data_IF_677106316223
#
_entry.id   IF_677106316223
#
_cell.length_a   1.000
_cell.length_b   1.000
_cell.length_c   1.000
_cell.angle_alpha   90.00
_cell.angle_beta   90.00
_cell.angle_gamma   90.00
#
_symmetry.space_group_name_H-M   'P 1'
#
loop_
_entity.id
_entity.type
_entity.pdbx_description
1 polymer ?
#
# COMPACT_ATOMS: atom_id res chain seq x y z
N UNK A 1 1.87 -42.03 4.87
CA UNK A 1 3.13 -41.14 4.24
C UNK A 1 3.84 -41.26 3.29
N UNK A 2 2.94 -40.30 2.70
CA UNK A 2 3.20 -39.93 1.10
C UNK A 2 4.04 -38.62 1.16
N UNK A 3 5.31 -38.30 1.61
CA UNK A 3 5.71 -36.84 1.99
C UNK A 3 5.59 -36.18 0.50
N UNK A 4 4.74 -35.29 -0.16
CA UNK A 4 4.87 -35.09 -1.25
C UNK A 4 6.02 -33.81 -1.33
N UNK A 5 7.05 -34.24 -2.06
CA UNK A 5 7.34 -33.62 -3.77
C UNK A 5 8.27 -32.01 -3.26
N UNK A 6 9.00 -32.14 -2.42
CA UNK A 6 9.56 -30.96 -3.24
C UNK A 6 10.32 -31.52 -4.03
N UNK A 7 10.33 -31.51 -5.43
CA UNK A 7 11.44 -32.19 -6.40
C UNK A 7 12.67 -31.43 -6.61
N UNK A 8 13.88 -31.66 -5.82
CA UNK A 8 15.28 -30.84 -6.00
C UNK A 8 15.16 -30.42 -7.64
N UNK A 9 15.10 -31.35 -8.80
CA UNK A 9 15.39 -31.13 -9.67
C UNK A 9 14.32 -29.63 -10.59
N UNK A 10 13.31 -29.59 -9.76
CA UNK A 10 12.36 -28.91 -10.39
C UNK A 10 13.16 -26.98 -10.32
N UNK A 11 13.75 -26.84 -9.13
CA UNK A 11 14.86 -25.76 -8.75
C UNK A 11 15.87 -25.10 -9.85
N UNK A 12 16.73 -26.50 -10.50
CA UNK A 12 17.78 -26.64 -11.55
C UNK A 12 17.00 -26.02 -13.22
N UNK A 13 15.52 -26.60 -12.90
CA UNK A 13 15.01 -25.84 -14.65
C UNK A 13 15.16 -24.37 -14.60
N UNK A 14 16.05 -24.05 -16.01
CA UNK A 14 16.63 -23.11 -16.41
C UNK A 14 14.84 -22.24 -16.11
N UNK A 15 14.29 -22.12 -16.92
CA UNK A 15 13.18 -21.22 -17.07
C UNK A 15 12.29 -21.23 -15.60
N UNK A 16 12.57 -21.78 -14.23
CA UNK A 16 12.60 -20.79 -13.20
C UNK A 16 13.50 -19.51 -12.65
N UNK A 17 14.22 -19.51 -13.20
CA UNK A 17 15.24 -18.64 -13.20
C UNK A 17 14.87 -17.42 -13.57
N UNK A 18 14.00 -17.64 -15.02
CA UNK A 18 13.53 -16.35 -15.37
C UNK A 18 11.94 -15.97 -14.84
N UNK A 19 11.48 -16.90 -14.33
CA UNK A 19 10.12 -16.29 -13.64
C UNK A 19 10.87 -15.42 -12.17
N UNK A 20 11.85 -16.26 -11.88
CA UNK A 20 11.93 -15.86 -10.35
C UNK A 20 11.98 -14.17 -10.53
N UNK A 21 12.84 -13.62 -11.36
CA UNK A 21 12.96 -11.36 -10.98
C UNK A 21 11.62 -11.29 -11.90
N UNK A 22 10.48 -11.99 -12.68
CA UNK A 22 9.42 -11.29 -13.06
C UNK A 22 8.61 -11.24 -11.65
N UNK A 23 8.16 -12.68 -10.96
CA UNK A 23 7.23 -12.86 -9.89
C UNK A 23 7.53 -11.95 -8.91
N UNK A 24 9.40 -11.78 -8.60
CA UNK A 24 9.91 -11.02 -7.43
C UNK A 24 9.97 -9.49 -7.55
N UNK A 25 9.49 -8.55 -8.73
CA UNK A 25 9.06 -7.85 -9.13
C UNK A 25 7.88 -7.00 -8.94
N UNK A 26 6.88 -8.39 -9.38
CA UNK A 26 5.41 -7.90 -9.33
C UNK A 26 5.04 -8.20 -7.92
N UNK A 27 5.31 -8.97 -7.14
CA UNK A 27 5.19 -9.04 -5.49
C UNK A 27 6.25 -7.52 -5.05
N UNK A 28 7.47 -7.00 -5.37
CA UNK A 28 7.67 -5.94 -4.18
C UNK A 28 6.94 -4.77 -4.57
N UNK A 29 6.62 -4.42 -6.09
CA UNK A 29 5.50 -3.31 -6.86
C UNK A 29 4.24 -3.28 -5.59
N UNK A 30 3.76 -4.50 -6.03
CA UNK A 30 2.51 -4.59 -4.77
C UNK A 30 2.61 -4.39 -3.67
N UNK A 31 3.68 -4.17 -2.72
CA UNK A 31 4.30 -4.53 -1.63
C UNK A 31 4.28 -2.41 -1.52
N UNK A 32 5.37 -2.31 -2.53
CA UNK A 32 5.51 -0.63 -2.43
C UNK A 32 3.98 0.12 -1.97
N UNK A 33 2.82 -0.37 -3.55
CA UNK A 33 1.99 0.42 -3.40
C UNK A 33 1.28 0.15 -2.40
N UNK A 34 0.99 -0.75 -1.60
CA UNK A 34 0.06 -0.95 -0.63
C UNK A 34 0.99 0.17 0.52
N UNK A 35 2.32 0.37 0.90
CA UNK A 35 2.52 1.08 1.61
C UNK A 35 2.32 2.63 1.29
N UNK A 36 2.78 3.11 -0.11
CA UNK A 36 2.21 4.42 -0.50
C UNK A 36 0.85 4.52 -0.23
N UNK A 37 0.29 3.88 -0.58
CA UNK A 37 -1.48 4.13 -0.18
C UNK A 37 -1.48 4.58 1.61
N UNK A 38 -0.62 3.73 2.27
CA UNK A 38 -0.89 3.81 3.48
C UNK A 38 -0.08 5.10 4.58
N UNK A 39 0.64 5.45 3.46
CA UNK A 39 1.38 6.71 3.94
C UNK A 39 0.61 8.10 3.26
N UNK A 40 -0.07 8.02 1.76
CA UNK A 40 -0.60 9.14 1.26
C UNK A 40 -1.84 9.29 2.29
N UNK A 41 -2.48 8.21 2.61
CA UNK A 41 -3.78 8.91 3.66
C UNK A 41 -3.65 9.28 5.16
N UNK A 42 -2.06 8.90 5.25
CA UNK A 42 -1.71 9.36 6.93
C UNK A 42 -1.44 10.91 6.67
N UNK A 43 -2.05 11.65 8.15
CA UNK A 43 -1.84 13.02 8.47
C UNK A 43 -0.58 13.13 9.31
N UNK A 44 -0.53 12.43 10.41
CA UNK A 44 0.43 12.62 10.77
C UNK A 44 1.79 11.36 11.06
N UNK A 45 2.92 10.98 11.59
CA UNK A 45 3.92 10.53 11.32
C UNK A 45 3.06 9.36 12.41
N UNK A 46 2.51 9.48 13.45
CA UNK A 46 2.62 9.07 14.47
C UNK A 46 1.23 8.09 13.70
N UNK A 47 0.77 8.16 12.87
CA UNK A 47 -0.41 7.82 12.78
C UNK A 47 -0.06 6.76 11.65
N UNK A 48 0.69 7.07 10.59
CA UNK A 48 1.89 6.22 9.78
C UNK A 48 2.26 5.09 11.20
N UNK A 49 3.03 5.21 11.46
CA UNK A 49 3.42 4.22 12.43
C UNK A 49 2.47 3.02 12.54
N UNK A 50 1.19 3.83 13.45
CA UNK A 50 0.09 2.42 13.72
C UNK A 50 -0.69 1.95 12.41
N UNK A 51 -0.63 2.77 11.62
CA UNK A 51 -0.67 1.73 10.37
C UNK A 51 0.17 0.51 9.76
N UNK A 52 1.30 0.82 10.05
CA UNK A 52 2.53 0.01 9.19
C UNK A 52 1.92 -1.46 9.95
N UNK A 53 1.63 -1.28 11.69
CA UNK A 53 1.68 -2.93 12.31
C UNK A 53 0.44 -3.57 11.95
N UNK A 54 -0.97 -3.20 11.28
CA UNK A 54 -1.83 -3.49 10.50
C UNK A 54 -1.53 -4.22 8.87
N UNK A 55 -0.87 -3.17 8.53
CA UNK A 55 -0.51 -3.79 6.73
C UNK A 55 0.57 -4.58 7.14
N UNK A 56 1.49 -5.06 7.85
CA UNK A 56 2.23 -6.26 8.08
C UNK A 56 1.75 -7.23 8.27
N UNK A 57 1.05 -7.43 9.49
CA UNK A 57 0.02 -8.71 9.64
C UNK A 57 -0.92 -9.15 8.40
N UNK A 58 -1.55 -8.11 7.66
CA UNK A 58 -1.83 -8.40 6.40
C UNK A 58 -0.76 -9.02 5.26
N UNK A 59 -0.24 -8.62 5.27
CA UNK A 59 0.97 -9.27 4.37
C UNK A 59 1.88 -10.99 5.10
N UNK A 60 1.31 -10.72 6.40
CA UNK A 60 1.56 -12.31 7.00
C UNK A 60 0.90 -13.54 6.29
N UNK A 61 0.15 -13.13 5.54
CA UNK A 61 -1.02 -14.32 5.46
C UNK A 61 -0.79 -15.31 4.17
N UNK A 62 0.19 -14.81 3.59
CA UNK A 62 0.78 -15.75 2.15
C UNK A 62 1.50 -16.50 2.87
N UNK A 63 2.85 -16.33 3.93
CA UNK A 63 3.03 -17.11 4.78
C UNK A 63 2.46 -18.65 5.66
N UNK A 64 1.31 -18.23 5.79
CA UNK A 64 0.50 -18.98 6.16
C UNK A 64 -0.68 -20.47 5.01
N UNK A 65 -0.46 -19.64 4.05
CA UNK A 65 -0.80 -20.19 2.69
C UNK A 65 0.21 -21.38 2.00
N UNK A 66 1.12 -21.15 2.58
CA UNK A 66 2.57 -21.65 1.99
C UNK A 66 2.21 -23.27 2.15
N UNK A 67 1.99 -23.20 3.32
CA UNK A 67 1.49 -24.73 4.20
C UNK A 67 0.44 -25.16 3.27
N UNK A 68 -0.85 -24.67 2.96
CA UNK A 68 -1.93 -25.39 1.91
C UNK A 68 -1.17 -25.24 0.63
N UNK A 69 -0.66 -24.65 -0.35
CA UNK A 69 0.08 -24.96 -1.24
C UNK A 69 0.95 -25.79 -1.66
N UNK A 70 2.04 -26.48 -0.23
CA UNK A 70 2.85 -27.50 -0.24
C UNK A 70 2.04 -28.85 -0.12
N UNK A 71 0.96 -28.30 0.45
CA UNK A 71 0.45 -30.41 0.72
C UNK A 71 -0.27 -30.66 -0.31
N UNK A 72 -1.14 -29.12 -0.96
CA UNK A 72 -1.93 -29.62 -1.88
C UNK A 72 -2.21 -28.20 -3.08
N UNK A 73 -1.38 -28.31 -3.61
CA UNK A 73 -1.20 -27.05 -5.16
C UNK A 73 -2.60 -27.03 -5.71
N UNK A 74 -3.49 -27.80 -6.47
CA UNK A 74 -3.96 -28.13 -6.93
C UNK A 74 -5.89 -27.79 -6.49
N UNK A 75 -5.51 -27.85 -4.79
CA UNK A 75 -6.50 -27.06 -4.47
C UNK A 75 -7.24 -25.66 -5.06
N UNK A 76 -8.87 -26.04 -5.16
CA UNK A 76 -9.62 -24.93 -5.41
C UNK A 76 -8.89 -23.71 -4.21
N UNK A 77 -8.71 -23.31 -3.32
CA UNK A 77 -8.10 -22.83 -2.36
C UNK A 77 -7.09 -22.10 -2.85
N UNK A 78 -6.28 -23.06 -3.14
CA UNK A 78 -4.45 -22.76 -3.90
C UNK A 78 -4.96 -22.22 -5.31
N UNK A 79 -5.89 -22.23 -6.20
CA UNK A 79 -5.98 -21.25 -7.51
C UNK A 79 -6.55 -20.30 -6.96
N UNK A 80 -7.47 -20.34 -6.23
CA UNK A 80 -8.10 -18.90 -5.74
C UNK A 80 -7.04 -17.72 -5.27
N UNK A 81 -6.39 -18.35 -4.11
CA UNK A 81 -5.23 -17.29 -3.27
C UNK A 81 -4.07 -16.58 -4.29
N UNK A 82 -3.94 -17.94 -5.51
CA UNK A 82 -3.27 -17.46 -6.37
C UNK A 82 -3.79 -16.35 -7.42
N UNK A 83 -4.58 -16.44 -7.55
CA UNK A 83 -5.30 -15.27 -8.74
C UNK A 83 -5.36 -14.11 -7.79
N UNK A 84 -5.50 -13.94 -6.66
CA UNK A 84 -5.63 -12.97 -5.76
C UNK A 84 -4.74 -12.32 -6.31
N UNK A 85 -4.66 -10.22 -6.15
CA UNK A 85 -3.57 -9.44 -7.24
C UNK A 85 -2.63 -9.21 -6.09
N UNK A 86 -3.15 -9.32 -4.72
CA UNK A 86 -1.58 -9.23 -3.54
C UNK A 86 -0.87 -10.24 -3.12
N UNK A 87 -1.73 -11.47 -3.02
CA UNK A 87 -1.04 -12.63 -2.33
C UNK A 87 -0.50 -13.57 -3.65
N UNK A 88 -0.59 -13.20 -5.10
CA UNK A 88 -0.58 -13.92 -6.17
C UNK A 88 0.50 -14.26 -6.51
N UNK A 89 1.36 -12.75 -6.81
CA UNK A 89 2.19 -12.96 -7.09
C UNK A 89 3.82 -13.73 -6.06
N UNK A 90 3.50 -14.17 -5.08
CA UNK A 90 4.01 -14.73 -3.68
C UNK A 90 3.37 -16.13 -4.28
N UNK A 91 2.28 -16.52 -3.97
CA UNK A 91 1.66 -17.48 -4.00
C UNK A 91 1.69 -18.28 -5.12
N UNK A 92 2.06 -17.79 -6.28
CA UNK A 92 2.27 -18.51 -7.69
C UNK A 92 3.90 -19.22 -7.60
N UNK A 93 4.34 -17.57 -7.41
CA UNK A 93 5.84 -17.99 -7.25
C UNK A 93 6.27 -19.62 -6.62
N UNK A 94 5.42 -19.93 -5.81
CA UNK A 94 5.83 -20.89 -4.42
C UNK A 94 5.51 -22.16 -5.12
N UNK A 95 3.93 -22.14 -6.28
CA UNK A 95 3.15 -23.16 -7.08
C UNK A 95 4.05 -23.62 -7.66
N UNK A 96 4.90 -22.96 -8.09
CA UNK A 96 5.49 -23.11 -9.31
C UNK A 96 6.61 -23.75 -8.83
N UNK A 97 7.60 -23.95 -8.16
CA UNK A 97 8.08 -24.95 -6.92
C UNK A 97 7.86 -26.14 -6.72
N UNK A 98 6.74 -26.25 -6.27
CA UNK A 98 6.01 -27.32 -5.78
C UNK A 98 5.34 -28.46 -7.47
N UNK A 99 4.53 -27.46 -7.86
CA UNK A 99 3.56 -27.78 -9.25
C UNK A 99 4.13 -27.24 -10.00
N UNK A 100 3.92 -27.82 -11.54
CA UNK A 100 3.94 -27.32 -12.73
C UNK A 100 2.33 -26.37 -13.08
N UNK A 101 2.24 -25.07 -13.11
CA UNK A 101 0.61 -25.05 -13.35
C UNK A 101 0.89 -24.64 -14.49
N UNK A 102 -0.49 -24.74 -15.22
CA UNK A 102 -0.43 -24.49 -16.93
C UNK A 102 -0.53 -23.35 -17.12
N UNK A 103 0.51 -22.83 -18.25
CA UNK A 103 1.37 -21.66 -18.31
C UNK A 103 -0.05 -20.43 -18.27
N UNK A 104 -1.08 -20.63 -18.73
CA UNK A 104 -2.07 -19.52 -18.55
C UNK A 104 -2.44 -19.03 -16.93
N UNK A 105 -2.62 -19.95 -16.06
CA UNK A 105 -2.19 -20.04 -15.41
C UNK A 105 -1.48 -18.68 -14.75
N UNK A 106 -0.20 -18.55 -15.22
CA UNK A 106 0.96 -17.58 -14.39
C UNK A 106 0.54 -16.55 -15.62
N UNK A 107 0.52 -16.69 -16.31
CA UNK A 107 0.05 -15.56 -16.96
C UNK A 107 -1.09 -14.56 -16.73
N UNK A 108 -2.54 -15.45 -16.17
CA UNK A 108 -3.69 -14.51 -15.43
C UNK A 108 -3.35 -13.54 -14.49
N UNK A 109 -2.54 -14.75 -13.58
CA UNK A 109 -2.38 -14.14 -12.32
C UNK A 109 -1.17 -12.86 -12.62
N UNK A 110 -0.17 -12.80 -13.63
CA UNK A 110 0.82 -12.08 -13.94
C UNK A 110 -0.16 -10.92 -14.42
N UNK A 111 -1.13 -10.61 -15.43
CA UNK A 111 -1.74 -9.27 -15.64
C UNK A 111 -2.81 -8.74 -14.40
N UNK A 112 -3.50 -9.97 -13.73
CA UNK A 112 -4.29 -9.62 -12.95
C UNK A 112 -2.98 -8.61 -11.31
N UNK A 113 -1.97 -8.89 -11.51
CA UNK A 113 -1.38 -7.91 -10.27
C UNK A 113 -0.49 -6.95 -11.10
N UNK A 114 -0.49 -6.56 -12.26
CA UNK A 114 -0.39 -5.38 -13.28
C UNK A 114 -1.21 -4.68 -13.50
N UNK A 115 -2.45 -4.93 -13.56
CA UNK A 115 -3.49 -4.30 -13.24
C UNK A 115 -3.85 -3.72 -12.25
N UNK A 116 -3.53 -4.47 -11.25
CA UNK A 116 -3.88 -3.99 -9.70
C UNK A 116 -2.37 -3.28 -8.96
N UNK A 117 -1.66 -3.06 -9.68
CA UNK A 117 -0.59 -2.01 -9.33
C UNK A 117 -1.28 -1.08 -10.13
N UNK A 118 -1.16 -1.03 -11.12
CA UNK A 118 -1.56 0.61 -11.79
C UNK A 118 -2.86 0.70 -11.02
N UNK A 119 -3.84 -0.28 -10.71
CA UNK A 119 -4.96 0.81 -9.91
C UNK A 119 -4.49 1.54 -8.46
N UNK A 120 -3.85 0.73 -8.23
CA UNK A 120 -3.21 1.53 -6.79
C UNK A 120 -2.03 2.47 -6.82
N UNK A 121 -1.18 2.87 -8.02
CA UNK A 121 -0.85 4.21 -8.61
C UNK A 121 -1.72 4.54 -8.92
N UNK A 122 -2.69 4.11 -9.65
CA UNK A 122 -4.01 5.69 -9.72
C UNK A 122 -4.73 5.88 -8.34
N UNK A 123 -4.84 5.06 -7.43
CA UNK A 123 -5.46 5.47 -6.19
C UNK A 123 -4.40 6.46 -5.68
N UNK A 124 -3.26 6.14 -5.76
CA UNK A 124 -2.22 6.86 -5.06
C UNK A 124 -1.66 8.20 -5.65
N UNK A 125 -1.84 8.38 -6.49
CA UNK A 125 -1.76 9.55 -7.56
C UNK A 125 -3.54 10.66 -7.36
N UNK A 126 -4.46 9.96 -6.86
CA UNK A 126 -5.87 10.47 -7.01
C UNK A 126 -5.75 11.40 -5.36
N UNK A 127 -5.16 10.30 -4.82
CA UNK A 127 -5.00 11.03 -2.67
C UNK A 127 -3.99 11.72 -3.22
N UNK A 128 -3.22 12.44 -3.21
CA UNK A 128 -2.56 13.33 -3.86
C UNK A 128 -2.88 14.42 -4.21
N UNK A 129 -3.55 14.66 -5.44
CA UNK A 129 -4.30 15.75 -5.99
C UNK A 129 -5.45 16.11 -5.30
N UNK A 130 -6.01 15.42 -4.24
CA UNK A 130 -7.36 15.53 -3.26
C UNK A 130 -7.13 16.09 -2.42
N UNK A 131 -5.88 15.86 -1.77
CA UNK A 131 -5.29 16.71 -0.26
C UNK A 131 -4.74 18.15 -0.69
N UNK A 132 -3.82 18.56 -1.77
CA UNK A 132 -3.75 19.72 -2.18
C UNK A 132 -4.09 21.21 -1.88
N UNK A 133 -5.66 21.12 -1.98
CA UNK A 133 -6.47 22.56 -2.44
C UNK A 133 -6.51 22.74 -0.42
N UNK A 134 -6.81 22.29 0.28
CA UNK A 134 -6.97 22.17 1.64
C UNK A 134 -5.66 22.95 2.64
N UNK A 135 -4.62 22.30 2.47
CA UNK A 135 -3.16 22.65 2.96
C UNK A 135 -2.93 23.62 2.76
N UNK A 136 -3.23 24.10 1.83
CA UNK A 136 -2.80 25.75 0.88
C UNK A 136 -3.78 26.88 1.16
N UNK A 137 -4.62 26.70 2.23
CA UNK A 137 -5.38 27.97 2.54
C UNK A 137 -4.57 28.50 3.19
N UNK A 138 -3.68 29.73 3.21
CA UNK A 138 -3.03 30.49 3.96
C UNK A 138 -4.30 31.18 5.36
N UNK A 139 -3.93 31.05 6.19
CA UNK A 139 -5.72 31.62 7.09
C UNK A 139 -5.67 33.24 6.53
N UNK A 140 -6.63 33.33 6.22
CA UNK A 140 -6.74 34.62 5.52
C UNK A 140 -6.51 35.48 6.97
N UNK A 141 -5.63 36.15 7.10
CA UNK A 141 -5.18 37.36 8.25
C UNK A 141 -6.32 38.01 7.98
N UNK A 142 -7.33 38.23 7.24
CA UNK A 142 -8.38 39.24 7.40
C UNK A 142 -8.95 38.85 8.46
N UNK A 143 -9.18 37.93 9.45
CA UNK A 143 -10.07 37.90 10.24
C UNK A 143 -9.35 37.97 12.01
N UNK A 144 -8.25 38.35 11.43
CA UNK A 144 -7.02 38.61 12.92
C UNK A 144 -7.27 39.94 12.68
N UNK A 145 -6.95 40.91 12.28
CA UNK A 145 -6.73 42.29 11.65
C UNK A 145 -8.42 43.01 12.59
N UNK A 146 -9.66 42.06 12.36
CA UNK A 146 -11.10 42.76 12.71
C UNK A 146 -11.09 42.56 13.83
N UNK A 147 -10.49 41.39 14.90
CA UNK A 147 -10.63 41.52 16.86
C UNK A 147 -9.51 42.43 16.51
N UNK A 148 -8.43 42.94 16.48
CA UNK A 148 -7.80 44.18 16.71
C UNK A 148 -8.24 45.77 16.49
N UNK A 149 -9.20 45.93 15.44
CA UNK A 149 -9.93 46.66 15.58
C UNK A 149 -11.01 47.59 16.04
N UNK A 150 -11.76 46.46 17.05
CA UNK A 150 -12.76 46.84 17.48
C UNK A 150 -12.01 46.75 19.03
N UNK A 151 -11.02 46.54 19.41
CA UNK A 151 -10.45 46.31 20.81
C UNK A 151 -9.37 48.13 21.07
N UNK A 152 -9.20 48.85 19.73
CA UNK A 152 -9.02 50.31 19.95
C UNK A 152 -9.67 51.18 19.53
N UNK A 153 -10.86 51.12 19.09
CA UNK A 153 -12.21 52.06 19.28
C UNK A 153 -12.64 52.35 19.94
N UNK A 154 -11.99 52.00 21.67
CA UNK A 154 -12.85 52.30 22.98
C UNK A 154 -12.23 53.68 23.07
N UNK A 155 -13.64 55.09 23.19
CA UNK A 155 -12.83 55.83 23.62
C UNK A 155 -11.61 56.26 25.20
N UNK A 156 -11.40 54.92 25.96
CA UNK A 156 -11.14 55.51 27.16
C UNK A 156 -9.96 56.01 26.98
N UNK A 157 -8.91 55.28 26.47
CA UNK A 157 -7.78 55.23 26.30
C UNK A 157 -6.93 56.17 25.05
N UNK A 158 -7.22 57.40 24.87
CA UNK A 158 -7.56 58.86 24.08
C UNK A 158 -7.49 59.42 25.47
N UNK A 159 -7.83 59.61 26.46
CA UNK A 159 -7.98 60.74 26.89
C UNK A 159 -6.66 60.75 28.27
N UNK A 160 -5.81 59.52 28.28
CA UNK A 160 -5.08 59.59 29.28
C UNK A 160 -3.84 60.27 28.53
N UNK A 161 -3.31 59.79 27.61
CA UNK A 161 -2.32 60.68 26.66
C UNK A 161 -2.34 62.28 26.51
N UNK A 162 -3.28 62.87 25.87
CA UNK A 162 -3.65 64.71 26.52
C UNK A 162 -3.57 65.25 27.45
N UNK A 163 -3.26 64.45 28.68
CA UNK A 163 -3.47 64.81 30.26
C UNK A 163 -1.69 64.67 30.12
N UNK A 164 -1.10 64.22 29.65
CA UNK A 164 0.58 64.34 29.92
C UNK A 164 1.52 64.84 29.04
N UNK A 165 1.12 66.33 28.13
CA UNK A 165 1.10 67.37 27.17
C UNK A 165 0.97 68.69 27.81
#
# INVERSE_FOLDING_TARGET
>A
AAMAGVNVMQFLRPIVFLYFPIFFLLAYFTFVCIYAIGGAVCNSEKEAQQLIAPISMIMMLPWFLMFVIITNPDAKMSVAFSLSPVFGPITMFVRTLVSEPPVWHILLSIAISIATILAFFWVTAKIFRVRWPDTIRPQPRRCRWRSELSTISTPSRARSIARRR
#
